data_IF_070362681294
#
_entry.id   IF_070362681294
#
_cell.length_a   1.000
_cell.length_b   1.000
_cell.length_c   1.000
_cell.angle_alpha   90.00
_cell.angle_beta   90.00
_cell.angle_gamma   90.00
#
_symmetry.space_group_name_H-M   'P 1'
#
loop_
_entity.id
_entity.type
_entity.pdbx_description
1 polymer ?
#
# COMPACT_ATOMS: atom_id res chain seq x y z
N UNK A 1 18.49 -12.03 -8.82
CA UNK A 1 17.82 -11.69 -7.57
C UNK A 1 19.06 -12.23 -6.81
N UNK A 2 19.59 -11.31 -5.69
CA UNK A 2 20.45 -11.89 -5.07
C UNK A 2 20.41 -12.39 -3.42
N UNK A 3 20.65 -13.32 -2.97
CA UNK A 3 20.62 -14.45 -1.62
C UNK A 3 20.12 -13.36 -0.84
N UNK A 4 20.76 -12.03 -0.47
CA UNK A 4 20.20 -11.34 0.29
C UNK A 4 18.42 -10.82 -0.09
N UNK A 5 18.26 -10.47 -1.00
CA UNK A 5 16.62 -10.20 -1.42
C UNK A 5 16.24 -11.22 -1.21
N UNK A 6 16.59 -12.74 -1.73
CA UNK A 6 15.62 -13.44 -0.77
C UNK A 6 15.33 -14.20 0.55
N UNK A 7 16.38 -13.61 1.20
CA UNK A 7 16.44 -13.90 2.52
C UNK A 7 15.36 -12.65 3.68
N UNK A 8 15.31 -11.42 2.88
CA UNK A 8 14.91 -10.27 2.82
C UNK A 8 13.18 -10.70 2.68
N UNK A 9 12.92 -11.35 1.59
CA UNK A 9 11.89 -11.36 0.97
C UNK A 9 10.79 -12.20 2.03
N UNK A 10 11.42 -14.00 2.40
CA UNK A 10 11.49 -14.64 3.58
C UNK A 10 11.15 -14.15 5.03
N UNK A 11 11.89 -13.24 5.47
CA UNK A 11 11.76 -12.57 6.81
C UNK A 11 10.32 -11.57 6.76
N UNK A 12 10.26 -10.82 5.29
CA UNK A 12 8.98 -10.04 5.39
C UNK A 12 7.73 -11.04 5.49
N UNK A 13 7.65 -11.81 4.58
CA UNK A 13 6.43 -13.21 4.75
C UNK A 13 6.62 -13.94 5.85
N UNK A 14 7.43 -14.13 6.50
CA UNK A 14 6.99 -14.86 7.74
C UNK A 14 6.94 -14.04 9.16
N UNK A 15 7.36 -12.46 9.17
CA UNK A 15 6.78 -11.94 9.77
C UNK A 15 5.60 -11.06 9.73
N UNK A 16 4.96 -11.40 8.55
CA UNK A 16 3.42 -10.84 8.83
C UNK A 16 3.02 -11.93 8.69
N UNK A 17 2.70 -13.60 8.79
CA UNK A 17 2.37 -14.74 9.52
C UNK A 17 2.36 -14.46 11.11
N UNK A 18 3.95 -13.65 11.79
CA UNK A 18 3.37 -13.96 13.06
C UNK A 18 2.91 -12.75 13.62
N UNK A 19 2.60 -11.51 12.54
CA UNK A 19 1.99 -10.70 12.98
C UNK A 19 0.79 -11.05 13.13
N UNK A 20 0.00 -11.58 12.02
CA UNK A 20 -1.71 -12.34 11.93
C UNK A 20 -1.88 -12.96 13.25
N UNK A 21 -0.69 -13.96 13.46
CA UNK A 21 -0.73 -15.21 14.51
C UNK A 21 -0.91 -14.35 16.16
N UNK A 22 -0.30 -13.08 16.35
CA UNK A 22 -0.57 -12.47 17.34
C UNK A 22 -1.57 -11.65 17.25
N UNK A 23 -1.86 -11.08 16.41
CA UNK A 23 -3.55 -10.76 16.83
C UNK A 23 -4.38 -11.90 16.66
N UNK A 24 -4.38 -12.55 15.88
CA UNK A 24 -5.23 -14.14 16.33
C UNK A 24 -5.65 -14.46 17.81
N UNK A 25 -4.25 -14.45 18.70
CA UNK A 25 -3.98 -14.96 19.69
C UNK A 25 -4.70 -13.57 20.81
N UNK A 26 -4.31 -12.60 20.24
CA UNK A 26 -4.82 -11.45 21.09
C UNK A 26 -6.50 -11.20 21.10
N UNK A 27 -7.08 -11.25 19.66
CA UNK A 27 -8.28 -11.89 19.72
C UNK A 27 -9.46 -13.01 20.58
N UNK A 28 -8.11 -13.90 20.47
CA UNK A 28 -8.86 -15.34 21.25
C UNK A 28 -8.96 -14.94 22.91
N UNK A 29 -7.68 -14.23 23.45
CA UNK A 29 -7.48 -13.76 24.63
C UNK A 29 -8.89 -12.68 25.34
N UNK A 30 -9.79 -12.37 24.26
CA UNK A 30 -10.20 -11.38 24.46
C UNK A 30 -10.48 -10.14 24.56
N UNK A 31 -9.05 -9.68 24.23
CA UNK A 31 -8.37 -8.42 24.24
C UNK A 31 -8.61 -7.31 23.22
N UNK A 32 -8.44 -7.94 21.64
CA UNK A 32 -9.21 -7.45 20.74
C UNK A 32 -10.47 -7.55 20.67
N UNK A 33 -11.31 -6.70 19.82
CA UNK A 33 -12.68 -6.63 19.45
C UNK A 33 -12.52 -8.01 18.10
N UNK A 34 -13.08 -9.02 18.27
CA UNK A 34 -13.47 -10.13 17.52
C UNK A 34 -13.84 -9.65 16.18
N UNK A 35 -13.10 -9.77 14.70
CA UNK A 35 -13.02 -9.43 13.15
C UNK A 35 -14.53 -10.15 12.41
N UNK A 36 -15.31 -8.53 12.87
CA UNK A 36 -16.65 -9.53 11.40
C UNK A 36 -16.09 -10.21 10.50
N UNK A 37 -14.99 -9.81 9.54
CA UNK A 37 -14.20 -10.44 8.37
C UNK A 37 -13.76 -11.60 8.74
N UNK A 38 -13.69 -12.22 10.03
CA UNK A 38 -13.05 -13.14 10.51
C UNK A 38 -14.29 -14.36 10.47
N UNK A 39 -14.94 -13.64 10.61
CA UNK A 39 -16.81 -14.73 10.06
C UNK A 39 -16.72 -15.41 8.78
N UNK A 40 -15.44 -14.74 7.81
CA UNK A 40 -15.71 -14.90 6.03
C UNK A 40 -15.06 -16.11 5.50
N UNK A 41 -14.03 -16.48 7.04
CA UNK A 41 -12.58 -17.90 6.70
C UNK A 41 -12.22 -17.30 5.40
N UNK A 42 -11.48 -18.52 4.86
CA UNK A 42 -11.29 -18.86 3.79
C UNK A 42 -11.69 -17.50 2.60
N UNK A 43 -12.88 -17.48 2.40
CA UNK A 43 -13.00 -16.00 1.35
C UNK A 43 -12.67 -15.07 1.74
N UNK A 44 -12.68 -14.63 3.11
CA UNK A 44 -11.92 -13.24 3.24
C UNK A 44 -10.77 -12.84 2.33
N UNK A 45 -9.83 -14.26 1.77
CA UNK A 45 -8.69 -14.06 1.23
C UNK A 45 -8.56 -13.40 -0.26
N UNK A 46 -9.91 -14.57 -0.71
CA UNK A 46 -10.67 -13.86 -2.46
C UNK A 46 -10.10 -12.43 -2.84
N UNK A 47 -10.82 -11.27 -1.90
CA UNK A 47 -10.40 -9.82 -2.23
C UNK A 47 -8.73 -9.87 -2.38
N UNK A 48 -8.08 -9.45 -1.72
CA UNK A 48 -6.31 -9.45 -0.93
C UNK A 48 -5.59 -10.35 -2.64
N UNK A 49 -5.76 -11.57 -2.86
CA UNK A 49 -5.72 -12.52 -3.70
C UNK A 49 -5.77 -11.86 -4.99
N UNK A 50 -7.25 -11.72 -5.59
CA UNK A 50 -7.49 -10.85 -6.84
C UNK A 50 -6.92 -9.17 -7.00
N UNK A 51 -7.31 -8.35 -5.95
CA UNK A 51 -6.18 -6.93 -5.77
C UNK A 51 -4.71 -7.37 -6.07
N UNK A 52 -3.85 -8.29 -5.70
CA UNK A 52 -2.27 -8.71 -6.20
C UNK A 52 -2.29 -9.04 -7.16
N UNK A 53 -3.47 -9.68 -8.14
CA UNK A 53 -2.86 -9.90 -8.97
C UNK A 53 -3.03 -8.83 -10.29
N UNK A 54 -4.08 -8.43 -9.52
CA UNK A 54 -4.66 -6.97 -10.56
C UNK A 54 -3.69 -5.64 -10.60
N UNK A 55 -2.90 -6.00 -9.31
CA UNK A 55 -2.11 -4.93 -9.37
C UNK A 55 -0.71 -5.25 -9.41
N UNK A 56 -0.51 -6.38 -9.55
CA UNK A 56 0.84 -6.78 -10.76
C UNK A 56 0.67 -6.52 -11.96
N UNK A 57 0.05 -7.12 -12.94
CA UNK A 57 -0.81 -6.59 -14.17
C UNK A 57 -0.62 -4.93 -14.41
N UNK A 58 -1.21 -4.58 -14.04
CA UNK A 58 -1.19 -2.77 -13.96
C UNK A 58 -0.10 -2.30 -13.60
N UNK A 59 1.01 -2.63 -12.32
CA UNK A 59 2.19 -2.53 -12.30
C UNK A 59 3.10 -2.75 -13.67
N UNK A 60 2.83 -4.12 -14.51
CA UNK A 60 3.73 -4.42 -15.25
C UNK A 60 3.35 -3.48 -16.64
N UNK A 61 2.55 -3.13 -17.10
CA UNK A 61 1.97 -2.72 -17.56
C UNK A 61 2.37 -0.48 -17.96
N UNK A 62 2.06 -0.48 -16.29
CA UNK A 62 2.86 0.78 -16.29
C UNK A 62 4.14 1.21 -16.29
N UNK A 63 5.12 0.21 -16.15
CA UNK A 63 6.53 -0.69 -16.41
C UNK A 63 6.61 -0.12 -17.71
N UNK A 64 5.51 -1.33 -18.53
CA UNK A 64 6.10 -1.19 -20.46
C UNK A 64 5.48 0.11 -20.97
N UNK A 65 4.24 0.44 -20.55
CA UNK A 65 3.80 1.97 -21.26
C UNK A 65 5.49 3.08 -20.73
N UNK A 66 5.48 3.39 -19.59
CA UNK A 66 6.80 4.31 -19.41
C UNK A 66 8.21 3.99 -20.20
N UNK A 67 8.21 3.05 -20.59
CA UNK A 67 9.49 2.20 -21.08
C UNK A 67 9.44 2.45 -23.20
N UNK A 68 7.99 2.47 -22.98
CA UNK A 68 8.20 2.14 -24.73
C UNK A 68 7.28 2.70 -25.33
N UNK A 69 6.23 3.84 -24.66
CA UNK A 69 5.57 4.16 -25.31
C UNK A 69 5.65 5.71 -24.95
N UNK A 70 5.37 6.44 -23.90
CA UNK A 70 4.99 7.48 -23.16
C UNK A 70 6.34 8.17 -22.22
N UNK A 71 6.95 9.44 -22.98
CA UNK A 71 7.46 10.17 -21.79
C UNK A 71 7.21 10.61 -20.47
N UNK A 72 8.14 11.10 -19.04
CA UNK A 72 7.41 10.52 -18.47
C UNK A 72 6.39 12.04 -17.84
N UNK A 73 6.74 12.67 -18.59
CA UNK A 73 5.65 14.07 -18.42
C UNK A 73 3.91 14.02 -18.80
N UNK A 74 4.32 12.73 -20.17
CA UNK A 74 2.92 12.29 -20.73
C UNK A 74 2.36 11.34 -19.81
N UNK A 75 3.18 10.57 -19.26
CA UNK A 75 2.31 9.33 -18.43
C UNK A 75 2.11 10.03 -17.24
N UNK A 76 2.88 10.93 -16.64
CA UNK A 76 2.87 11.84 -15.78
C UNK A 76 1.11 12.33 -15.93
N UNK A 77 0.95 13.30 -16.72
CA UNK A 77 -0.46 13.81 -17.54
C UNK A 77 -1.26 12.45 -17.70
N UNK A 78 -1.30 11.66 -18.20
CA UNK A 78 -1.86 10.54 -18.40
C UNK A 78 -3.22 10.36 -17.24
N UNK A 79 -1.85 10.01 -16.57
CA UNK A 79 -2.31 9.51 -14.56
C UNK A 79 -2.97 10.21 -14.14
N UNK A 80 -3.01 11.92 -14.05
CA UNK A 80 -3.26 12.68 -13.28
C UNK A 80 -4.71 12.98 -14.38
N UNK A 81 -5.10 12.79 -15.73
CA UNK A 81 -6.25 12.46 -16.29
C UNK A 81 -7.11 11.78 -16.00
N UNK A 82 -6.76 10.27 -15.42
CA UNK A 82 -7.19 9.59 -14.86
C UNK A 82 -8.22 9.49 -14.06
N UNK A 83 -7.25 9.76 -12.68
CA UNK A 83 -7.87 10.54 -11.81
C UNK A 83 -8.69 11.25 -11.39
N UNK A 84 -8.89 12.32 -12.15
CA UNK A 84 -9.45 13.28 -12.47
C UNK A 84 -10.81 12.26 -12.62
N UNK A 85 -10.85 11.87 -14.22
CA UNK A 85 -11.84 11.08 -14.13
C UNK A 85 -12.79 10.41 -13.49
N UNK A 86 -11.72 9.67 -12.83
CA UNK A 86 -12.42 8.71 -11.27
C UNK A 86 -13.06 9.73 -10.59
N UNK A 87 -12.24 10.43 -10.12
CA UNK A 87 -12.94 11.36 -8.65
C UNK A 87 -13.98 12.11 -9.48
N UNK A 88 -14.62 12.39 -10.73
CA UNK A 88 -15.84 12.80 -11.31
C UNK A 88 -16.92 11.39 -11.66
N UNK A 89 -16.15 10.46 -11.47
CA UNK A 89 -17.13 9.23 -11.66
C UNK A 89 -17.69 9.19 -10.41
N UNK A 90 -16.77 9.31 -9.46
CA UNK A 90 -16.71 8.93 -7.67
C UNK A 90 -17.91 9.74 -7.15
N UNK A 91 -17.71 11.22 -7.82
CA UNK A 91 -18.61 11.93 -7.46
C UNK A 91 -19.90 11.88 -7.73
N UNK A 92 -19.92 11.54 -8.95
CA UNK A 92 -21.56 11.28 -9.65
C UNK A 92 -21.95 10.09 -9.05
N UNK A 93 -21.20 9.14 -8.20
CA UNK A 93 -21.49 8.09 -7.98
C UNK A 93 -22.08 8.45 -6.24
N UNK A 94 -21.63 9.21 -5.34
CA UNK A 94 -21.73 9.61 -4.09
C UNK A 94 -23.11 10.75 -4.23
N UNK A 95 -23.31 12.03 -5.07
CA UNK A 95 -24.58 12.44 -5.50
C UNK A 95 -25.89 11.45 -5.78
N UNK A 96 -25.82 10.61 -6.84
CA UNK A 96 -26.75 9.95 -7.53
C UNK A 96 -26.90 8.92 -7.22
N UNK A 97 -26.09 8.04 -6.34
CA UNK A 97 -26.47 6.59 -5.84
C UNK A 97 -26.67 6.90 -4.12
N UNK A 98 -25.37 7.05 -3.53
CA UNK A 98 -25.16 7.24 -1.97
C UNK A 98 -25.85 8.08 -1.57
N UNK A 99 -26.27 9.43 -2.54
CA UNK A 99 -26.60 10.99 -2.36
C UNK A 99 -26.61 11.06 -0.74
N UNK A 100 -25.81 11.50 -0.73
CA UNK A 100 -24.46 11.93 0.22
C UNK A 100 -23.84 13.11 0.36
N UNK A 101 -24.12 13.84 1.58
CA UNK A 101 -23.60 15.19 1.57
C UNK A 101 -22.21 15.27 1.56
N UNK A 102 -21.25 15.64 0.25
CA UNK A 102 -19.87 15.54 -0.07
C UNK A 102 -19.31 16.93 0.62
N UNK A 103 -18.36 17.38 1.03
CA UNK A 103 -17.59 18.44 1.25
C UNK A 103 -16.06 18.72 0.73
N UNK A 104 -15.30 18.84 -0.59
CA UNK A 104 -14.64 18.17 -0.79
C UNK A 104 -13.30 19.44 0.15
N UNK A 105 -14.16 20.47 0.37
CA UNK A 105 -13.28 21.81 0.87
C UNK A 105 -13.07 21.27 2.37
N UNK A 106 -12.54 20.49 2.85
CA UNK A 106 -12.20 19.84 4.68
C UNK A 106 -10.65 19.95 3.89
N UNK A 107 -10.20 20.83 5.43
CA UNK A 107 -8.96 20.84 5.48
C UNK A 107 -8.10 19.32 5.36
N UNK A 108 -8.42 18.35 5.95
CA UNK A 108 -7.71 17.16 5.83
C UNK A 108 -8.13 16.15 4.73
N UNK A 109 -9.23 16.64 4.04
CA UNK A 109 -9.15 15.69 2.68
C UNK A 109 -8.15 16.82 1.26
N UNK A 110 -8.09 17.73 1.43
CA UNK A 110 -7.41 19.07 0.26
C UNK A 110 -5.68 18.08 1.15
N UNK A 111 -5.49 17.96 2.29
CA UNK A 111 -4.09 18.04 2.90
C UNK A 111 -3.89 16.82 2.02
N UNK A 112 -4.95 15.59 2.05
CA UNK A 112 -4.62 13.92 1.50
C UNK A 112 -4.75 14.59 -0.12
N UNK A 113 -5.40 15.23 -0.37
CA UNK A 113 -5.58 15.37 -2.58
C UNK A 113 -3.93 15.77 -2.40
N UNK A 114 -3.36 16.97 -1.63
CA UNK A 114 -1.99 17.67 -1.68
C UNK A 114 -0.92 16.14 -1.69
N UNK A 115 -1.35 15.76 -0.76
CA UNK A 115 0.11 14.72 -0.58
C UNK A 115 0.06 13.43 -1.27
N UNK A 116 -1.39 12.94 -1.77
CA UNK A 116 -1.45 11.81 -2.95
C UNK A 116 -0.95 12.36 -4.44
N UNK A 117 -1.13 13.57 -4.61
CA UNK A 117 -0.62 13.80 -5.72
C UNK A 117 1.29 14.08 -5.65
N UNK A 118 1.32 14.58 -4.83
CA UNK A 118 2.60 15.19 -4.39
C UNK A 118 3.59 13.58 -4.74
N UNK A 119 3.04 12.59 -3.92
CA UNK A 119 3.47 11.18 -4.15
C UNK A 119 3.70 10.50 -5.29
N UNK A 120 2.01 10.87 -6.25
CA UNK A 120 2.53 10.33 -7.78
C UNK A 120 3.40 11.01 -8.26
N UNK A 121 3.75 12.23 -8.18
CA UNK A 121 4.75 13.28 -8.59
C UNK A 121 5.78 12.32 -8.89
N UNK A 122 6.65 12.26 -7.42
CA UNK A 122 7.53 11.50 -7.08
C UNK A 122 7.69 9.81 -7.47
N UNK A 123 6.38 9.35 -7.89
CA UNK A 123 6.41 8.17 -8.16
C UNK A 123 6.81 7.51 -10.07
N UNK A 124 5.85 9.08 -10.62
CA UNK A 124 6.71 8.53 -11.83
C UNK A 124 7.73 8.80 -12.31
N UNK A 125 8.32 9.78 -11.41
CA UNK A 125 9.94 10.58 -11.87
C UNK A 125 10.71 9.02 -11.20
N UNK A 126 10.36 9.00 -10.15
CA UNK A 126 11.20 7.27 -9.69
C UNK A 126 11.28 6.36 -10.82
N UNK A 127 10.09 5.86 -11.51
CA UNK A 127 10.37 4.85 -12.25
C UNK A 127 10.79 4.95 -13.81
N UNK A 128 11.07 6.11 -14.25
CA UNK A 128 11.87 6.76 -15.04
C UNK A 128 13.24 6.95 -14.94
N UNK A 129 13.87 6.75 -13.82
CA UNK A 129 15.06 7.07 -13.55
C UNK A 129 15.49 5.38 -13.74
N UNK A 130 15.45 4.67 -12.54
CA UNK A 130 15.59 3.29 -13.07
C UNK A 130 14.57 2.62 -12.21
N UNK A 131 13.81 1.97 -13.34
CA UNK A 131 12.50 0.45 -12.72
C UNK A 131 13.01 -0.15 -12.10
N UNK A 132 14.35 -0.69 -12.00
CA UNK A 132 14.97 -1.59 -11.05
C UNK A 132 15.38 -1.33 -9.48
N UNK A 133 15.28 0.14 -9.23
CA UNK A 133 15.66 0.35 -7.65
C UNK A 133 14.52 1.00 -7.29
N UNK A 134 13.56 0.99 -8.28
CA UNK A 134 11.88 1.88 -8.45
C UNK A 134 11.19 0.90 -7.51
N UNK A 135 11.14 -0.56 -8.06
CA UNK A 135 10.35 -2.12 -7.48
C UNK A 135 10.21 -2.24 -6.26
N UNK A 136 11.91 -1.78 -5.68
CA UNK A 136 11.85 -1.86 -4.05
C UNK A 136 11.13 -0.99 -3.40
N UNK A 137 11.49 0.31 -4.03
CA UNK A 137 10.73 1.65 -3.37
C UNK A 137 9.46 1.45 -2.83
N UNK A 138 9.01 1.03 -4.10
CA UNK A 138 7.33 1.25 -3.97
C UNK A 138 6.66 0.19 -2.98
N UNK A 139 7.54 -1.19 -2.65
CA UNK A 139 7.25 -2.32 -2.11
C UNK A 139 7.65 -1.88 0.04
N UNK A 140 8.05 -0.89 -0.04
CA UNK A 140 8.50 0.11 1.20
C UNK A 140 6.86 0.78 1.36
N UNK A 141 6.17 1.12 0.71
CA UNK A 141 4.87 1.84 1.30
C UNK A 141 3.94 1.46 2.35
N UNK A 142 3.97 0.16 1.95
CA UNK A 142 3.19 -0.93 3.72
C UNK A 142 3.36 -0.54 4.82
N UNK A 143 5.01 -0.69 5.00
CA UNK A 143 5.75 -0.99 5.63
C UNK A 143 6.16 -0.31 6.58
N UNK A 144 6.51 1.53 6.13
CA UNK A 144 6.23 2.72 6.23
C UNK A 144 4.90 2.77 6.82
N UNK A 145 3.93 2.75 5.82
CA UNK A 145 2.27 2.79 6.97
C UNK A 145 2.14 1.99 8.24
N UNK A 146 2.34 0.89 8.16
CA UNK A 146 2.31 -0.03 9.49
C UNK A 146 3.41 0.73 10.01
N UNK A 147 4.61 1.04 10.06
CA UNK A 147 5.89 1.77 10.96
C UNK A 147 5.37 3.10 11.88
N UNK A 148 4.00 4.33 10.86
CA UNK A 148 3.64 5.46 11.17
C UNK A 148 2.25 4.88 11.92
N UNK A 149 1.43 3.69 11.29
CA UNK A 149 0.32 3.07 12.37
C UNK A 149 0.89 3.02 14.35
N UNK A 150 2.00 2.12 14.19
CA UNK A 150 2.90 2.16 15.47
C UNK A 150 3.34 3.57 16.28
N UNK A 151 3.74 4.45 15.66
CA UNK A 151 4.58 5.59 16.18
C UNK A 151 3.49 7.15 15.69
N UNK A 152 2.71 6.82 15.17
CA UNK A 152 1.49 7.91 15.45
C UNK A 152 0.08 7.75 15.84
N UNK A 153 -0.40 6.64 15.57
CA UNK A 153 -1.65 5.86 15.86
C UNK A 153 -1.56 5.57 17.41
N UNK A 154 -0.36 5.04 17.83
CA UNK A 154 0.09 5.09 19.29
C UNK A 154 -1.04 3.72 19.31
N UNK A 155 -1.05 2.61 18.76
CA UNK A 155 -2.08 1.55 19.06
C UNK A 155 -1.32 1.12 20.05
N UNK A 156 -2.17 0.05 21.08
CA UNK A 156 -1.62 -0.80 22.06
C UNK A 156 -1.19 -1.85 21.83
N UNK A 157 0.07 -1.77 21.39
CA UNK A 157 0.74 -3.58 20.71
C UNK A 157 1.31 -3.70 21.59
N UNK A 158 1.79 -5.48 21.65
CA UNK A 158 2.90 -5.93 22.68
C UNK A 158 4.20 -5.46 22.17
N UNK A 159 5.26 -5.95 22.93
CA UNK A 159 6.47 -5.61 22.77
C UNK A 159 6.70 -6.49 21.71
N UNK A 160 6.45 -8.17 21.41
CA UNK A 160 6.47 -8.64 20.55
C UNK A 160 5.75 -8.57 18.77
N UNK A 161 4.81 -8.13 19.01
CA UNK A 161 4.41 -7.54 17.69
C UNK A 161 4.96 -6.08 17.42
N UNK A 162 5.66 -4.99 17.96
CA UNK A 162 6.58 -4.30 17.99
C UNK A 162 7.65 -4.70 16.97
N UNK A 163 7.95 -5.77 17.93
CA UNK A 163 9.18 -5.93 17.62
C UNK A 163 9.56 -6.77 16.04
N UNK A 164 8.31 -7.64 15.84
CA UNK A 164 8.28 -8.49 14.58
C UNK A 164 8.09 -7.23 13.49
N UNK A 165 7.10 -6.13 13.52
CA UNK A 165 7.04 -4.93 12.67
C UNK A 165 8.89 -3.93 12.51
N UNK A 166 9.58 -4.26 13.22
CA UNK A 166 10.54 -3.43 13.26
C UNK A 166 11.74 -4.40 12.73
N UNK A 167 11.87 -5.84 12.79
CA UNK A 167 12.13 -6.42 11.88
C UNK A 167 12.02 -6.97 10.28
N UNK A 168 10.51 -6.79 10.10
CA UNK A 168 9.83 -6.06 8.68
C UNK A 168 10.68 -5.13 7.84
N UNK A 169 10.07 -3.65 9.00
CA UNK A 169 10.99 -2.62 8.83
C UNK A 169 12.26 -2.76 8.26
N UNK A 170 13.18 -3.54 8.72
CA UNK A 170 14.88 -3.89 8.46
C UNK A 170 15.01 -4.78 7.05
N UNK A 171 13.77 -5.65 7.24
CA UNK A 171 14.06 -6.64 5.76
C UNK A 171 13.49 -5.76 4.99
N UNK A 172 12.60 -4.90 4.68
CA UNK A 172 12.21 -4.34 3.57
C UNK A 172 13.26 -3.39 3.65
N UNK A 173 14.01 -2.17 4.16
CA UNK A 173 14.87 -1.02 3.95
C UNK A 173 16.44 -2.11 3.38
N UNK A 174 16.53 -3.30 4.36
CA UNK A 174 17.53 -3.87 2.95
C UNK A 174 16.95 -4.49 2.14
N UNK A 175 15.93 -4.70 1.52
CA UNK A 175 15.15 -5.51 0.36
C UNK A 175 15.64 -3.84 -0.60
N UNK A 176 15.40 -2.83 -0.33
CA UNK A 176 15.38 -1.45 -1.32
C UNK A 176 16.71 -0.75 -0.97
N UNK A 177 17.79 -1.29 -0.35
CA UNK A 177 19.13 -1.30 -0.50
C UNK A 177 19.99 -2.35 -1.38
N UNK A 178 19.36 -3.25 -1.39
CA UNK A 178 20.18 -4.54 -1.95
C UNK A 178 19.84 -4.70 -3.59
N UNK A 179 18.57 -4.29 -4.43
CA UNK A 179 18.08 -3.96 -5.40
C UNK A 179 18.82 -2.66 -6.08
#
# INVERSE_FOLDING_TARGET
MSPVQFLAIATIGSGLVLLAYFEYKDQKEGRLRKSEIAKLGASALIFPITYMLVDAVATFLDEHYMTSIMNETEALISFELTFFLVGVLSLIYLFFVKKHRYNPFKPTLLLGGISETAGQFFYVFALAGDGVVTAPIMSLDGVVASLFGVLLLKERIRKRQKLTILLIAVAVFVLGFFE
#
